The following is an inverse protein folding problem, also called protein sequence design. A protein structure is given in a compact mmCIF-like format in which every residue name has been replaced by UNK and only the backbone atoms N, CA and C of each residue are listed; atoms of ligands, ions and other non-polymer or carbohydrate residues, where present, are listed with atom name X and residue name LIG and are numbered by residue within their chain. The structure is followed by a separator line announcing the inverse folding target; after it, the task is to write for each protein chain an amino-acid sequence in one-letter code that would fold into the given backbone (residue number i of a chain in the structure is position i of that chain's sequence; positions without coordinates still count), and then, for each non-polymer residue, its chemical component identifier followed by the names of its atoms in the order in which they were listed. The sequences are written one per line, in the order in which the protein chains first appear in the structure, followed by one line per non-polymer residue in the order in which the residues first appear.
data_IF_661110640162
#
_entry.id   IF_661110640162
#
_cell.length_a   1.000
_cell.length_b   1.000
_cell.length_c   1.000
_cell.angle_alpha   90.00
_cell.angle_beta   90.00
_cell.angle_gamma   90.00
#
_symmetry.space_group_name_H-M   'P 1'
#
loop_
_entity.id
_entity.type
_entity.pdbx_description
1 polymer ?
#
# COMPACT_ATOMS: atom_id res chain seq x y z
N UNK A 1 -38.27 53.84 -31.59
CA UNK A 1 -37.51 53.56 -30.86
C UNK A 1 -37.59 51.96 -30.84
N UNK A 2 -36.58 51.40 -31.30
CA UNK A 2 -36.02 50.41 -31.82
C UNK A 2 -35.46 49.56 -30.01
N UNK A 3 -35.43 48.69 -29.83
CA UNK A 3 -34.99 48.03 -28.90
C UNK A 3 -34.08 47.07 -29.94
N UNK A 4 -32.40 47.26 -29.42
CA UNK A 4 -31.19 45.87 -29.97
C UNK A 4 -31.66 45.42 -28.47
N UNK A 5 -31.58 43.71 -29.15
CA UNK A 5 -31.27 42.70 -27.90
C UNK A 5 -30.21 42.35 -28.06
N UNK A 6 -29.25 42.38 -27.13
CA UNK A 6 -27.93 41.32 -27.35
C UNK A 6 -27.97 39.98 -27.08
N UNK A 7 -27.62 39.41 -27.31
CA UNK A 7 -27.50 38.20 -27.26
C UNK A 7 -26.24 37.91 -26.58
N UNK A 8 -25.61 37.41 -25.58
CA UNK A 8 -24.50 37.19 -24.88
C UNK A 8 -24.09 35.58 -25.13
N UNK A 9 -23.68 35.10 -26.07
CA UNK A 9 -22.97 33.78 -25.89
C UNK A 9 -21.87 33.32 -24.94
N UNK A 10 -22.70 32.50 -24.05
CA UNK A 10 -21.59 32.24 -23.06
C UNK A 10 -21.09 30.72 -23.81
N UNK A 11 -19.77 31.03 -23.95
CA UNK A 11 -18.53 29.59 -24.66
C UNK A 11 -18.63 29.11 -23.24
N UNK A 12 -19.55 27.81 -23.11
CA UNK A 12 -18.86 26.95 -22.34
C UNK A 12 -17.64 26.20 -22.95
N UNK A 13 -16.48 26.71 -22.25
CA UNK A 13 -15.05 25.77 -22.62
C UNK A 13 -14.90 24.12 -22.00
N UNK A 14 -15.74 23.69 -22.31
CA UNK A 14 -15.28 21.97 -22.08
C UNK A 14 -13.88 21.45 -21.59
N UNK A 15 -13.49 22.08 -20.87
CA UNK A 15 -11.84 21.56 -20.28
C UNK A 15 -12.02 19.75 -20.75
N UNK A 16 -11.95 19.50 -21.84
CA UNK A 16 -11.51 17.92 -22.27
C UNK A 16 -10.37 17.25 -21.63
N UNK A 17 -10.85 16.72 -20.36
CA UNK A 17 -9.70 15.77 -19.30
C UNK A 17 -9.46 15.22 -20.25
N UNK A 18 -8.18 14.86 -20.94
CA UNK A 18 -7.30 14.55 -21.62
C UNK A 18 -7.23 12.90 -20.90
N UNK A 19 -7.78 12.06 -21.18
CA UNK A 19 -7.47 10.46 -20.58
C UNK A 19 -5.98 10.06 -20.53
N UNK A 20 -5.42 9.51 -19.52
CA UNK A 20 -4.30 9.49 -19.35
C UNK A 20 -4.49 8.20 -20.00
N UNK A 21 -3.39 7.78 -20.99
CA UNK A 21 -3.12 6.71 -21.75
C UNK A 21 -3.04 5.29 -20.85
N UNK A 22 -3.34 4.30 -21.23
CA UNK A 22 -4.05 3.00 -20.45
C UNK A 22 -2.14 2.42 -20.91
N UNK A 23 -1.79 1.80 -19.75
CA UNK A 23 -0.10 1.83 -20.35
C UNK A 23 -0.30 0.30 -20.65
N UNK A 24 0.91 0.09 -21.38
CA UNK A 24 1.24 -1.10 -22.33
C UNK A 24 0.65 -2.53 -21.53
N UNK A 25 -0.01 -3.70 -21.98
CA UNK A 25 0.40 -4.28 -21.59
C UNK A 25 2.09 -5.29 -21.59
N UNK A 26 2.30 -5.36 -20.48
CA UNK A 26 3.31 -6.21 -20.77
C UNK A 26 3.63 -7.80 -20.64
N UNK A 27 4.60 -8.02 -21.39
CA UNK A 27 4.77 -9.50 -21.61
C UNK A 27 5.35 -10.28 -20.24
N UNK A 28 4.29 -11.45 -20.25
CA UNK A 28 4.93 -12.69 -19.61
C UNK A 28 5.92 -13.37 -19.56
N UNK A 29 6.85 -13.00 -20.41
CA UNK A 29 8.11 -14.13 -20.93
C UNK A 29 9.47 -12.56 -20.94
N UNK A 30 8.95 -11.28 -20.45
CA UNK A 30 10.14 -10.23 -20.46
C UNK A 30 11.13 -10.45 -20.09
N UNK A 31 12.01 -9.50 -20.42
CA UNK A 31 13.23 -10.01 -20.02
C UNK A 31 13.27 -9.47 -17.91
N UNK A 32 13.80 -10.57 -17.42
CA UNK A 32 13.74 -10.39 -16.00
C UNK A 32 12.46 -10.77 -15.39
N UNK A 33 11.54 -10.95 -16.29
CA UNK A 33 10.76 -11.94 -15.53
C UNK A 33 10.50 -13.21 -15.04
N UNK A 34 9.72 -13.71 -14.00
CA UNK A 34 10.11 -14.98 -13.40
C UNK A 34 8.95 -15.87 -14.19
N UNK A 35 9.54 -17.43 -13.71
CA UNK A 35 8.69 -18.33 -14.61
C UNK A 35 7.09 -18.49 -13.61
N UNK A 36 6.38 -18.03 -14.42
CA UNK A 36 4.89 -18.11 -13.85
C UNK A 36 4.41 -19.36 -13.83
N UNK A 37 3.41 -19.66 -12.46
CA UNK A 37 2.61 -21.09 -12.14
C UNK A 37 1.48 -20.76 -12.93
N UNK A 38 0.68 -20.27 -14.05
CA UNK A 38 -0.38 -20.32 -14.48
C UNK A 38 -1.63 -20.75 -13.20
N UNK A 39 -2.70 -20.26 -12.54
CA UNK A 39 -3.78 -20.88 -12.16
C UNK A 39 -5.09 -20.13 -12.80
N UNK A 40 -5.93 -21.45 -13.31
CA UNK A 40 -6.48 -21.09 -14.35
C UNK A 40 -7.79 -20.02 -13.93
N UNK A 41 -7.93 -19.87 -12.55
CA UNK A 41 -9.44 -19.37 -12.21
C UNK A 41 -8.92 -19.32 -10.93
N UNK A 42 -9.30 -17.98 -10.06
CA UNK A 42 -9.08 -17.59 -8.85
C UNK A 42 -7.99 -17.32 -8.24
N UNK A 43 -7.78 -17.95 -7.08
CA UNK A 43 -5.97 -17.46 -6.50
C UNK A 43 -4.93 -18.84 -6.31
N UNK A 44 -3.77 -18.22 -6.03
CA UNK A 44 -2.90 -19.31 -5.52
C UNK A 44 -3.28 -19.70 -4.57
N UNK A 45 -3.58 -20.84 -4.02
CA UNK A 45 -3.66 -21.72 -2.90
C UNK A 45 -2.65 -20.58 -1.86
N UNK A 46 -2.92 -20.49 -0.40
CA UNK A 46 -2.46 -19.22 0.60
C UNK A 46 -1.40 -20.50 1.19
N UNK A 47 -1.18 -21.71 0.96
CA UNK A 47 -0.09 -22.13 1.34
C UNK A 47 1.33 -22.48 0.23
N UNK A 48 0.80 -21.59 -0.88
CA UNK A 48 1.74 -22.35 -1.97
C UNK A 48 2.99 -20.86 -1.95
N UNK A 49 4.52 -21.09 -2.76
CA UNK A 49 5.03 -20.04 -2.35
C UNK A 49 5.71 -19.74 -4.00
N UNK A 50 5.90 -19.01 -4.27
CA UNK A 50 6.62 -18.85 -5.27
C UNK A 50 5.80 -17.72 -6.39
N UNK A 51 6.20 -17.92 -8.05
CA UNK A 51 5.70 -17.05 -8.79
C UNK A 51 4.09 -17.16 -9.36
N UNK A 52 3.03 -16.58 -9.56
CA UNK A 52 1.80 -17.12 -10.11
C UNK A 52 1.60 -15.95 -11.02
N UNK A 53 0.76 -16.17 -12.28
CA UNK A 53 -0.46 -15.77 -13.08
C UNK A 53 -1.34 -16.35 -12.75
N UNK A 54 -2.63 -14.93 -12.53
CA UNK A 54 -3.90 -14.93 -12.49
C UNK A 54 -4.33 -14.09 -13.80
N UNK A 55 -5.48 -14.16 -13.89
CA UNK A 55 -6.49 -13.01 -14.97
C UNK A 55 -6.68 -14.11 -16.03
N UNK A 56 -7.26 -12.94 -16.80
CA UNK A 56 -7.74 -11.73 -17.02
C UNK A 56 -9.28 -11.22 -15.80
N UNK A 57 -9.75 -12.49 -15.80
CA UNK A 57 -11.18 -12.08 -14.97
C UNK A 57 -10.95 -12.51 -13.62
N UNK A 58 -11.75 -11.22 -12.83
CA UNK A 58 -11.41 -11.34 -11.59
C UNK A 58 -13.15 -11.11 -10.91
N UNK A 59 -13.01 -12.04 -10.07
CA UNK A 59 -14.56 -12.78 -9.34
C UNK A 59 -14.45 -11.41 -8.19
N UNK A 60 -15.45 -11.43 -7.35
CA UNK A 60 -15.77 -11.13 -6.37
C UNK A 60 -15.78 -11.96 -5.15
N UNK A 61 -14.82 -12.40 -4.27
CA UNK A 61 -14.67 -13.30 -3.13
C UNK A 61 -15.58 -13.61 -2.36
N UNK A 62 -16.44 -14.62 -2.03
CA UNK A 62 -16.98 -15.59 -1.41
C UNK A 62 -17.45 -14.70 0.35
N UNK A 63 -16.14 -13.86 0.51
CA UNK A 63 -15.68 -13.53 1.98
C UNK A 63 -16.47 -11.71 2.02
N UNK A 64 -16.26 -11.22 0.80
CA UNK A 64 -17.41 -9.72 0.44
C UNK A 64 -18.75 -9.94 0.70
N UNK A 65 -19.43 -11.32 0.88
CA UNK A 65 -20.59 -11.35 1.80
C UNK A 65 -20.96 -10.93 2.78
N UNK A 66 -21.97 -10.43 3.01
CA UNK A 66 -22.68 -10.82 4.65
C UNK A 66 -23.16 -11.87 4.85
N UNK A 67 -22.46 -12.82 5.78
CA UNK A 67 -22.92 -14.38 5.97
C UNK A 67 -23.69 -14.46 6.72
N UNK A 68 -25.02 -15.04 7.02
CA UNK A 68 -25.84 -15.34 8.25
C UNK A 68 -25.16 -16.05 9.48
N UNK A 69 -25.01 -15.93 10.45
CA UNK A 69 -24.76 -16.17 11.47
C UNK A 69 -23.12 -15.93 11.98
N UNK A 70 -22.56 -14.99 11.00
CA UNK A 70 -21.11 -14.33 10.99
C UNK A 70 -21.52 -13.04 12.31
N UNK A 71 -20.88 -12.79 12.90
CA UNK A 71 -21.04 -11.85 14.33
C UNK A 71 -19.72 -10.99 13.27
N UNK A 72 -20.74 -9.76 12.85
CA UNK A 72 -19.56 -8.21 12.42
C UNK A 72 -18.86 -7.65 13.47
N UNK A 73 -17.52 -7.47 13.60
CA UNK A 73 -16.49 -6.65 14.80
C UNK A 73 -17.15 -5.13 14.21
N UNK A 74 -16.75 -4.33 14.81
CA UNK A 74 -17.01 -2.48 15.12
C UNK A 74 -16.05 -2.15 14.79
N UNK A 75 -16.47 -0.97 13.90
CA UNK A 75 -15.59 0.22 13.12
C UNK A 75 -15.55 1.17 13.73
N UNK A 76 -14.72 2.43 14.45
CA UNK A 76 -14.68 3.23 14.91
C UNK A 76 -13.83 4.01 14.42
N UNK A 77 -13.83 5.64 14.28
CA UNK A 77 -13.34 6.91 13.43
C UNK A 77 -12.97 7.90 14.59
N UNK A 78 -11.57 8.07 14.26
CA UNK A 78 -11.13 9.40 15.04
C UNK A 78 -10.15 10.02 14.54
N UNK A 79 -9.56 11.38 14.45
CA UNK A 79 -8.50 12.22 13.80
C UNK A 79 -7.38 12.19 15.11
N UNK A 80 -6.56 12.49 14.49
CA UNK A 80 -4.90 12.74 14.87
C UNK A 80 -4.75 13.89 14.21
N UNK A 81 -4.25 15.35 14.88
CA UNK A 81 -4.20 16.51 14.62
C UNK A 81 -2.31 16.46 14.34
N UNK A 82 -1.87 16.86 13.25
CA UNK A 82 0.01 16.71 13.00
C UNK A 82 0.41 17.58 14.18
N UNK A 83 0.16 18.81 14.47
CA UNK A 83 0.53 19.87 15.14
C UNK A 83 0.89 19.29 16.40
N UNK A 84 0.21 17.74 16.85
CA UNK A 84 0.65 17.02 18.34
C UNK A 84 1.92 15.80 18.00
N UNK A 85 1.79 15.79 16.46
CA UNK A 85 3.01 14.69 16.35
C UNK A 85 4.12 14.99 16.66
N UNK A 86 5.03 14.77 16.96
CA UNK A 86 6.42 14.86 16.72
C UNK A 86 7.40 14.10 15.75
N UNK A 87 6.83 13.72 14.62
CA UNK A 87 7.42 12.43 13.95
C UNK A 87 7.10 13.57 12.49
N UNK A 88 5.84 14.33 12.29
CA UNK A 88 5.27 14.77 11.35
C UNK A 88 4.49 15.78 11.83
N UNK A 89 4.81 16.94 12.02
CA UNK A 89 4.21 18.61 13.08
C UNK A 89 3.40 19.24 11.92
N UNK A 90 3.38 19.03 10.99
CA UNK A 90 2.77 19.77 10.11
C UNK A 90 4.21 19.97 8.51
N UNK A 91 3.75 18.78 7.49
CA UNK A 91 4.76 18.92 6.30
C UNK A 91 4.26 19.23 4.95
N UNK A 92 5.42 19.69 4.18
CA UNK A 92 5.16 20.39 2.88
C UNK A 92 3.89 19.16 2.29
N UNK A 93 3.30 19.82 1.44
CA UNK A 93 1.94 19.61 0.89
C UNK A 93 2.70 20.15 -0.74
N UNK A 94 3.10 19.42 -1.13
CA UNK A 94 3.23 20.54 -2.55
C UNK A 94 2.80 19.00 -3.76
N UNK A 95 2.65 19.91 -4.79
CA UNK A 95 3.00 18.78 -6.11
C UNK A 95 3.38 18.41 -6.14
N UNK A 96 3.97 17.66 -7.41
CA UNK A 96 5.17 16.86 -7.65
C UNK A 96 6.21 17.71 -8.13
N UNK A 97 7.09 17.70 -7.67
CA UNK A 97 8.52 18.15 -7.35
C UNK A 97 8.75 18.14 -9.03
N UNK A 98 9.90 19.16 -9.32
CA UNK A 98 10.49 19.12 -10.99
C UNK A 98 11.84 18.24 -10.65
N UNK A 99 12.33 17.58 -12.01
CA UNK A 99 12.86 16.87 -11.60
C UNK A 99 14.95 17.82 -11.94
N UNK A 100 15.42 17.37 -10.60
CA UNK A 100 16.70 18.21 -10.46
C UNK A 100 17.66 18.25 -12.01
N UNK A 101 17.75 19.48 -12.81
CA UNK A 101 18.39 19.40 -13.93
C UNK A 101 20.13 18.93 -13.97
N UNK A 102 20.61 18.91 -12.71
CA UNK A 102 21.92 18.22 -11.61
C UNK A 102 22.43 16.86 -11.21
N UNK A 103 20.95 16.74 -10.90
CA UNK A 103 20.67 15.01 -10.30
C UNK A 103 19.41 14.51 -10.89
N UNK A 104 19.97 13.39 -11.88
CA UNK A 104 18.56 12.48 -12.47
C UNK A 104 17.67 11.76 -12.05
N UNK A 105 18.41 11.98 -10.55
CA UNK A 105 17.75 10.92 -9.50
C UNK A 105 16.83 11.77 -8.17
N UNK A 106 17.12 12.58 -8.37
CA UNK A 106 16.06 13.98 -7.27
C UNK A 106 15.28 14.92 -8.14
N UNK A 107 14.25 14.65 -7.28
CA UNK A 107 12.92 16.25 -7.48
C UNK A 107 13.47 17.62 -6.60
N UNK A 108 13.46 19.18 -7.34
CA UNK A 108 13.32 19.94 -6.55
C UNK A 108 12.46 19.76 -6.24
N UNK A 109 11.96 20.69 -4.81
CA UNK A 109 10.33 20.38 -4.37
C UNK A 109 10.50 21.67 -3.64
N UNK A 110 9.42 22.72 -3.52
CA UNK A 110 9.43 23.41 -2.84
C UNK A 110 8.44 23.10 -1.44
N UNK A 111 9.00 23.55 -0.43
CA UNK A 111 8.11 22.91 0.89
C UNK A 111 6.84 24.21 1.50
N UNK A 112 5.75 23.47 1.81
CA UNK A 112 5.02 24.40 2.19
C UNK A 112 4.21 23.91 3.31
N UNK A 113 5.14 24.01 4.65
CA UNK A 113 4.44 23.31 5.82
C UNK A 113 3.05 24.05 5.95
N UNK A 114 2.29 22.55 6.20
CA UNK A 114 0.84 23.04 6.88
C UNK A 114 0.21 21.95 7.59
N UNK A 115 -0.48 22.35 8.41
CA UNK A 115 -1.00 21.46 9.43
C UNK A 115 -1.94 20.95 8.98
N UNK A 116 -2.47 19.17 9.26
CA UNK A 116 -3.51 18.64 8.78
C UNK A 116 -3.88 17.49 9.97
N UNK A 117 -5.12 17.20 9.51
CA UNK A 117 -5.74 16.45 10.43
C UNK A 117 -5.79 14.47 9.86
N UNK A 118 -5.55 13.49 10.28
CA UNK A 118 -5.34 12.62 9.99
C UNK A 118 -6.50 11.35 10.68
N UNK A 119 -7.40 10.75 9.29
CA UNK A 119 -8.21 10.25 10.09
C UNK A 119 -7.44 8.59 10.14
N UNK A 120 -7.83 7.88 11.50
CA UNK A 120 -7.40 6.79 11.63
C UNK A 120 -8.93 5.84 11.88
N UNK A 121 -9.10 4.62 11.31
CA UNK A 121 -10.37 3.76 11.27
C UNK A 121 -9.97 2.49 12.05
N UNK A 122 -10.27 2.00 13.11
CA UNK A 122 -10.06 1.00 13.69
C UNK A 122 -11.44 -0.07 13.89
N UNK A 123 -11.05 -1.51 13.12
CA UNK A 123 -11.77 -2.45 13.21
C UNK A 123 -11.37 -3.17 14.65
N UNK A 124 -12.45 -3.67 15.55
CA UNK A 124 -12.27 -4.68 16.34
C UNK A 124 -13.29 -5.96 16.03
N UNK A 125 -12.71 -7.03 15.67
CA UNK A 125 -13.56 -8.40 15.91
C UNK A 125 -14.41 -8.70 16.81
N UNK A 126 -15.46 -8.87 16.71
CA UNK A 126 -16.11 -9.04 17.64
C UNK A 126 -15.57 -10.31 18.48
N UNK A 127 -15.12 -11.41 18.02
CA UNK A 127 -14.24 -12.39 18.38
C UNK A 127 -13.33 -11.96 19.73
N UNK A 128 -12.46 -10.35 19.36
CA UNK A 128 -12.13 -10.04 20.69
C UNK A 128 -11.88 -10.16 22.17
N UNK A 129 -11.54 -10.51 22.72
CA UNK A 129 -11.24 -10.93 24.25
C UNK A 129 -10.77 -9.13 24.95
N UNK A 130 -11.71 -9.03 25.67
CA UNK A 130 -11.30 -7.69 26.60
C UNK A 130 -9.72 -8.40 27.39
N UNK A 131 -8.29 -7.43 27.12
CA UNK A 131 -7.43 -7.72 28.40
C UNK A 131 -6.19 -8.64 27.41
N UNK A 132 -6.91 -9.49 26.21
CA UNK A 132 -5.91 -10.45 25.28
C UNK A 132 -5.32 -9.08 24.47
N UNK A 133 -3.84 -9.50 24.69
CA UNK A 133 -2.84 -8.78 22.98
C UNK A 133 -3.47 -9.32 21.78
N UNK A 134 -3.89 -8.45 20.83
CA UNK A 134 -4.44 -8.90 19.77
C UNK A 134 -4.00 -8.62 18.74
N UNK A 135 -3.51 -9.82 17.38
CA UNK A 135 -3.11 -9.72 16.50
C UNK A 135 -3.34 -8.39 15.72
N UNK A 136 -2.28 -8.00 14.89
CA UNK A 136 -2.99 -6.61 13.84
C UNK A 136 -2.68 -6.39 12.70
N UNK A 137 -3.15 -5.84 11.69
CA UNK A 137 -2.49 -5.64 10.53
C UNK A 137 -3.16 -3.78 10.51
N UNK A 138 -1.97 -3.04 10.20
CA UNK A 138 -2.10 -1.84 9.83
C UNK A 138 -2.24 -1.68 8.48
N UNK A 139 -3.00 -0.73 7.87
CA UNK A 139 -3.47 -0.51 6.65
C UNK A 139 -2.71 0.65 6.28
N UNK A 140 -2.47 1.43 5.01
CA UNK A 140 -1.65 2.77 4.31
C UNK A 140 -3.14 2.70 3.59
N UNK A 141 -3.07 4.28 3.19
CA UNK A 141 -3.89 5.23 2.55
C UNK A 141 -5.58 4.78 3.10
N UNK A 142 -5.55 4.82 4.80
CA UNK A 142 -6.89 4.35 5.13
C UNK A 142 -8.27 5.46 4.99
N UNK A 143 -9.43 5.20 4.96
CA UNK A 143 -10.63 6.16 4.42
C UNK A 143 -10.61 7.56 5.26
N UNK A 144 -11.43 8.44 4.34
CA UNK A 144 -11.75 9.63 5.47
C UNK A 144 -12.76 9.85 6.10
N UNK A 145 -12.51 10.12 6.87
CA UNK A 145 -13.79 10.64 8.03
C UNK A 145 -15.02 10.88 7.70
N UNK A 146 -15.92 9.70 8.40
CA UNK A 146 -17.46 9.44 7.79
C UNK A 146 -17.69 8.44 6.99
N UNK A 147 -16.48 8.00 6.09
CA UNK A 147 -16.43 7.09 5.00
C UNK A 147 -15.55 5.63 5.54
N UNK A 148 -16.06 5.22 6.44
CA UNK A 148 -15.16 4.18 6.74
C UNK A 148 -15.57 3.03 5.71
N UNK A 149 -14.33 2.01 5.55
CA UNK A 149 -13.81 0.82 4.80
C UNK A 149 -14.92 -0.27 5.39
N UNK A 150 -15.38 -0.76 3.93
CA UNK A 150 -16.29 -2.22 4.64
C UNK A 150 -15.84 -3.25 4.05
N UNK A 151 -14.82 -2.92 2.88
CA UNK A 151 -14.44 -4.33 2.32
C UNK A 151 -13.41 -4.85 3.54
N UNK A 152 -12.38 -4.79 3.45
CA UNK A 152 -11.75 -5.43 4.59
C UNK A 152 -12.39 -5.74 6.21
N UNK A 153 -13.17 -4.89 6.36
CA UNK A 153 -13.76 -5.39 8.42
C UNK A 153 -14.53 -6.59 7.28
N UNK A 154 -15.65 -6.71 6.37
CA UNK A 154 -16.16 -7.96 5.90
C UNK A 154 -15.30 -8.93 6.18
N UNK A 155 -14.32 -9.27 5.19
CA UNK A 155 -13.54 -10.14 4.87
C UNK A 155 -13.38 -10.56 6.03
N UNK A 156 -12.65 -9.94 7.17
CA UNK A 156 -11.88 -10.28 8.44
C UNK A 156 -12.62 -10.65 9.40
N UNK A 157 -14.39 -10.37 9.09
CA UNK A 157 -15.57 -11.06 10.28
C UNK A 157 -15.96 -12.62 9.83
N UNK A 158 -15.59 -12.91 8.06
CA UNK A 158 -15.84 -14.09 7.26
C UNK A 158 -14.53 -15.09 7.49
N UNK A 159 -13.48 -14.51 7.65
CA UNK A 159 -12.13 -15.23 7.83
C UNK A 159 -12.13 -15.93 8.87
N UNK A 160 -12.26 -15.08 10.78
CA UNK A 160 -12.33 -15.07 11.33
C UNK A 160 -12.99 -15.87 12.21
N UNK A 161 -14.75 -15.82 11.43
CA UNK A 161 -15.45 -17.22 12.00
C UNK A 161 -14.78 -18.29 11.39
N UNK A 162 -14.29 -18.27 10.17
CA UNK A 162 -14.07 -19.47 9.46
C UNK A 162 -12.73 -20.50 10.56
N UNK A 163 -12.41 -19.61 11.26
CA UNK A 163 -10.91 -19.55 11.78
C UNK A 163 -9.53 -19.52 10.64
N UNK A 164 -9.63 -18.82 9.58
CA UNK A 164 -8.68 -18.86 8.35
C UNK A 164 -7.39 -17.78 8.84
N UNK A 165 -7.64 -17.21 9.54
CA UNK A 165 -6.71 -15.84 10.25
C UNK A 165 -7.00 -15.82 11.71
N UNK A 166 -5.84 -15.09 12.68
CA UNK A 166 -6.10 -15.07 14.21
C UNK A 166 -7.58 -13.34 14.03
N UNK A 167 -8.30 -13.25 15.24
CA UNK A 167 -9.14 -12.70 15.73
C UNK A 167 -7.98 -11.19 15.57
N UNK A 168 -7.81 -10.84 14.55
CA UNK A 168 -6.79 -9.38 14.39
C UNK A 168 -7.79 -8.06 14.62
N UNK A 169 -7.32 -6.73 15.07
CA UNK A 169 -7.62 -5.85 14.76
C UNK A 169 -7.44 -5.25 13.54
N UNK A 170 -8.02 -4.46 12.89
CA UNK A 170 -7.32 -3.40 11.77
C UNK A 170 -6.96 -1.94 12.48
N UNK A 171 -6.08 -1.70 11.88
CA UNK A 171 -5.83 0.00 12.11
C UNK A 171 -5.63 0.46 10.77
N UNK A 172 -7.06 1.23 10.42
CA UNK A 172 -6.56 1.66 8.65
C UNK A 172 -6.07 3.11 9.06
N UNK A 173 -4.55 3.44 8.47
CA UNK A 173 -4.53 5.21 8.57
C UNK A 173 -4.51 6.05 7.45
N UNK A 174 -5.35 6.93 7.29
CA UNK A 174 -4.78 8.04 6.23
C UNK A 174 -3.78 8.61 6.02
N UNK A 175 -3.64 8.84 4.94
CA UNK A 175 -2.23 9.46 4.91
C UNK A 175 -2.74 11.29 5.22
N UNK A 176 -1.10 12.21 5.19
CA UNK A 176 -2.00 13.45 5.29
C UNK A 176 -2.00 14.21 3.93
N UNK A 177 -2.19 13.83 2.81
CA UNK A 177 -2.45 14.29 1.80
C UNK A 177 -1.36 14.58 0.85
N UNK A 178 -1.63 14.59 -0.69
CA UNK A 178 -1.04 14.41 -1.96
C UNK A 178 -0.67 13.02 -2.18
N UNK A 179 0.16 12.27 -3.08
CA UNK A 179 0.08 11.76 -3.77
C UNK A 179 1.55 11.39 -4.44
N UNK A 180 2.37 12.03 -4.39
CA UNK A 180 3.84 11.76 -5.22
C UNK A 180 4.74 12.32 -4.34
N UNK A 181 6.00 12.34 -4.90
CA UNK A 181 7.33 12.54 -4.06
C UNK A 181 6.97 14.62 -3.98
N UNK A 182 7.17 15.20 -2.49
CA UNK A 182 7.06 16.33 -2.29
C UNK A 182 6.00 16.54 -1.71
N UNK A 183 5.20 15.43 -1.89
CA UNK A 183 3.78 15.45 -0.73
C UNK A 183 4.22 14.93 0.36
N UNK A 184 3.01 14.71 1.26
CA UNK A 184 3.08 14.69 2.67
C UNK A 184 2.64 13.24 2.72
N UNK A 185 2.38 12.65 1.68
CA UNK A 185 2.20 11.46 1.64
C UNK A 185 3.30 10.58 1.09
N UNK A 186 3.93 11.26 -0.32
CA UNK A 186 5.81 11.41 -0.22
C UNK A 186 6.69 10.84 0.89
N UNK A 187 6.49 12.17 1.86
CA UNK A 187 6.98 12.03 3.15
C UNK A 187 7.23 11.03 4.09
N UNK A 188 5.71 10.49 3.94
CA UNK A 188 5.43 9.18 5.13
C UNK A 188 6.08 7.97 4.47
N UNK A 189 5.40 7.81 2.76
CA UNK A 189 5.91 6.29 2.86
C UNK A 189 7.29 6.10 1.73
N UNK A 190 7.64 7.13 0.94
CA UNK A 190 8.86 7.12 0.39
C UNK A 190 9.64 7.29 1.04
N UNK A 191 9.96 7.63 2.34
CA UNK A 191 11.32 7.59 2.65
C UNK A 191 11.82 6.36 3.35
N UNK A 192 12.89 6.01 2.91
CA UNK A 192 13.97 4.89 3.02
C UNK A 192 14.24 5.07 4.44
N UNK A 193 13.15 4.55 5.24
CA UNK A 193 13.85 4.54 7.14
C UNK A 193 12.51 3.79 7.91
N UNK A 194 12.74 3.49 9.39
CA UNK A 194 11.93 3.53 10.20
C UNK A 194 10.98 4.32 10.20
N UNK A 195 11.13 5.41 9.86
CA UNK A 195 10.39 6.67 10.93
C UNK A 195 8.82 6.72 10.72
N UNK A 196 8.40 5.95 9.85
CA UNK A 196 6.54 5.99 9.88
C UNK A 196 6.43 4.74 10.60
N UNK A 197 7.15 3.53 10.77
CA UNK A 197 7.14 2.45 11.66
C UNK A 197 7.12 3.04 12.99
N UNK A 198 7.82 4.11 13.45
CA UNK A 198 8.26 4.52 14.92
C UNK A 198 6.79 5.51 15.12
N UNK A 199 6.86 6.40 13.98
CA UNK A 199 5.56 7.21 14.29
C UNK A 199 3.88 5.83 14.76
N UNK A 200 4.10 4.86 13.82
CA UNK A 200 2.50 4.24 14.39
C UNK A 200 2.84 3.65 15.31
N UNK A 201 4.21 3.14 15.78
CA UNK A 201 4.15 2.78 17.57
C UNK A 201 4.18 3.55 18.43
N UNK A 202 4.49 4.64 18.36
CA UNK A 202 5.13 6.24 19.18
C UNK A 202 3.79 6.64 19.23
N UNK A 203 2.60 7.38 18.47
CA UNK A 203 2.14 8.11 18.33
C UNK A 203 0.40 7.14 17.68
N UNK A 204 0.15 6.48 16.23
CA UNK A 204 -0.77 5.84 16.33
C UNK A 204 -1.48 4.88 17.31
N UNK A 205 -0.80 3.89 17.81
CA UNK A 205 -0.97 2.41 18.03
C UNK A 205 -1.34 3.00 19.63
N UNK A 206 -0.82 3.36 20.41
CA UNK A 206 -1.30 4.27 21.79
C UNK A 206 -2.96 5.27 21.85
N UNK A 207 -2.62 5.81 20.75
CA UNK A 207 -3.94 6.82 20.16
C UNK A 207 -5.16 5.71 20.50
N UNK A 208 -5.36 4.41 19.49
CA UNK A 208 -5.77 3.24 18.77
C UNK A 208 -6.19 2.32 20.41
N UNK A 209 -5.70 1.71 21.27
CA UNK A 209 -5.72 1.72 22.63
C UNK A 209 -6.21 2.46 23.28
N UNK A 210 -6.28 3.63 23.33
CA UNK A 210 -6.96 4.63 24.33
C UNK A 210 -7.69 4.85 23.78
N UNK A 211 -8.21 4.76 22.34
CA UNK A 211 -9.66 5.01 21.64
C UNK A 211 -10.84 3.96 21.94
N UNK A 212 -10.31 2.62 21.93
CA UNK A 212 -10.92 1.67 21.55
C UNK A 212 -10.94 0.45 22.96
N UNK A 213 -9.82 0.73 23.55
CA UNK A 213 -9.89 -0.01 24.95
C UNK A 213 -9.42 -1.11 24.23
N UNK A 214 -8.75 -1.57 23.32
CA UNK A 214 -7.79 -2.98 22.79
C UNK A 214 -6.36 -2.98 23.58
N UNK A 215 -6.34 -4.32 23.59
CA UNK A 215 -4.57 -4.07 24.02
C UNK A 215 -4.06 -4.91 22.62
N UNK A 216 -3.19 -4.61 21.66
CA UNK A 216 -2.79 -4.89 20.85
C UNK A 216 -1.09 -5.73 21.11
N UNK A 217 -0.89 -6.92 20.67
CA UNK A 217 0.23 -7.57 20.27
C UNK A 217 1.03 -6.82 19.91
N UNK A 218 2.66 -6.62 20.54
CA UNK A 218 3.96 -6.60 20.62
C UNK A 218 4.83 -6.91 19.76
N UNK A 219 4.06 -8.49 19.65
CA UNK A 219 5.18 -9.19 18.70
C UNK A 219 5.21 -9.17 17.60
N UNK A 220 6.21 -8.86 16.59
CA UNK A 220 6.40 -8.50 14.88
C UNK A 220 5.66 -9.79 14.33
N UNK A 221 5.73 -10.82 15.13
CA UNK A 221 5.09 -12.45 14.30
C UNK A 221 3.28 -12.39 14.41
N UNK A 222 3.32 -11.69 14.86
CA UNK A 222 1.60 -11.26 14.96
C UNK A 222 0.74 -9.85 14.86
N UNK A 223 1.88 -9.66 13.60
CA UNK A 223 1.55 -7.79 13.19
C UNK A 223 1.84 -8.17 11.50
N UNK A 224 0.57 -7.54 10.77
CA UNK A 224 0.88 -7.11 9.62
C UNK A 224 0.83 -6.13 9.07
N UNK A 225 1.54 -5.67 8.02
CA UNK A 225 1.28 -4.58 7.60
C UNK A 225 0.93 -4.32 5.91
N UNK A 226 -0.14 -3.51 5.17
CA UNK A 226 -0.39 -3.72 4.05
C UNK A 226 -0.97 -2.27 3.30
N UNK A 227 -0.42 -2.60 2.11
CA UNK A 227 -0.80 -1.03 1.02
C UNK A 227 -0.87 -1.65 -0.27
N UNK A 228 -1.23 -0.59 -1.24
CA UNK A 228 -0.99 0.23 -2.60
C UNK A 228 -0.15 0.85 -3.02
N UNK A 229 0.45 0.91 -4.10
CA UNK A 229 1.85 1.82 -4.44
C UNK A 229 2.69 2.42 -3.25
N UNK A 230 3.13 3.53 -3.31
CA UNK A 230 3.57 4.28 -1.99
C UNK A 230 3.72 3.65 -1.37
N UNK A 231 2.29 3.19 -0.94
CA UNK A 231 2.05 2.53 0.60
C UNK A 231 2.10 1.36 0.76
N UNK A 232 2.20 0.38 -0.46
CA UNK A 232 2.95 -1.08 -0.24
C UNK A 232 4.45 -0.98 -0.33
N UNK A 233 5.64 -0.21 -0.96
CA UNK A 233 6.37 0.22 -0.32
C UNK A 233 6.90 0.30 1.34
N UNK A 234 6.05 1.62 1.52
CA UNK A 234 5.92 1.72 3.17
C UNK A 234 5.78 0.89 4.17
N UNK A 235 4.76 -0.10 3.55
CA UNK A 235 4.45 -1.38 4.54
C UNK A 235 5.83 -2.23 4.26
N UNK A 236 6.29 -2.45 3.45
CA UNK A 236 7.86 -3.39 3.27
C UNK A 236 9.23 -2.55 3.97
N UNK A 237 8.96 -1.20 3.93
CA UNK A 237 9.94 -0.44 4.77
C UNK A 237 9.60 -0.37 6.15
N UNK A 238 8.84 -0.28 7.59
CA UNK A 238 8.81 -0.82 7.65
C UNK A 238 9.00 -1.75 8.40
N UNK A 239 8.69 -3.07 7.92
CA UNK A 239 9.01 -4.41 8.45
C UNK A 239 10.16 -4.57 8.27
N UNK A 240 11.11 -4.06 6.98
CA UNK A 240 12.62 -4.11 6.64
C UNK A 240 13.08 -3.24 7.83
N UNK A 241 12.83 -2.17 8.43
CA UNK A 241 13.27 -1.35 9.72
C UNK A 241 13.50 -1.59 10.73
N UNK A 242 12.02 -2.55 11.17
CA UNK A 242 11.61 -2.69 12.18
C UNK A 242 10.83 -4.06 12.37
N UNK A 243 11.67 -5.45 11.46
CA UNK A 243 11.11 -6.59 11.70
C UNK A 243 10.68 -7.32 13.06
N UNK A 244 11.30 -6.76 14.59
CA UNK A 244 10.98 -7.23 15.59
C UNK A 244 9.41 -6.25 15.74
N UNK A 245 9.02 -5.39 15.17
CA UNK A 245 7.73 -5.70 15.46
C UNK A 245 6.72 -5.68 14.03
N UNK A 246 6.70 -5.39 13.18
CA UNK A 246 6.39 -6.11 11.69
C UNK A 246 6.86 -7.22 10.85
N UNK A 247 6.57 -8.25 10.80
CA UNK A 247 7.00 -9.78 9.93
C UNK A 247 5.85 -9.90 8.74
N UNK A 248 4.58 -9.46 8.77
CA UNK A 248 4.28 -9.76 7.43
C UNK A 248 3.91 -9.00 6.71
N UNK A 249 3.70 -8.97 5.29
CA UNK A 249 3.99 -7.27 4.88
C UNK A 249 2.87 -8.14 3.31
N UNK A 250 1.95 -7.34 2.99
CA UNK A 250 0.64 -7.50 1.78
C UNK A 250 1.04 -6.12 1.14
N UNK A 251 1.53 -6.30 -0.26
CA UNK A 251 1.77 -5.14 -1.30
C UNK A 251 1.08 -5.65 -2.71
N UNK A 252 0.39 -4.19 -3.02
CA UNK A 252 -0.23 -4.06 -4.41
C UNK A 252 0.59 -2.91 -5.11
N UNK A 253 0.72 -3.64 -5.96
CA UNK A 253 1.59 -2.66 -7.25
C UNK A 253 2.24 -2.07 -6.36
N UNK A 254 3.23 -2.69 -5.65
CA UNK A 254 4.39 -1.81 -4.96
C UNK A 254 5.51 -0.79 -5.72
N UNK A 255 5.71 0.51 -5.41
CA UNK A 255 6.61 1.29 -5.84
C UNK A 255 7.96 1.32 -5.04
N UNK A 256 8.95 -0.37 -5.57
CA UNK A 256 9.80 -0.54 -6.16
C UNK A 256 10.40 0.13 -6.62
N UNK A 257 10.09 1.54 -7.27
CA UNK A 257 10.59 2.15 -8.74
C UNK A 257 11.71 2.82 -7.52
N UNK A 258 12.35 4.03 -8.53
CA UNK A 258 12.97 4.85 -7.95
C UNK A 258 12.07 6.35 -7.77
N UNK A 259 11.99 5.95 -6.19
CA UNK A 259 11.05 6.93 -5.64
C UNK A 259 11.22 7.43 -4.50
N UNK A 260 11.87 8.33 -3.73
CA UNK A 260 12.25 8.70 -2.49
C UNK A 260 11.65 10.56 -2.25
N UNK A 261 11.22 10.24 -0.94
CA UNK A 261 11.24 11.73 -0.49
C UNK A 261 11.88 11.63 1.27
N UNK A 262 12.47 12.45 1.66
CA UNK A 262 13.36 13.26 0.70
C UNK A 262 14.25 12.65 0.25
N UNK A 263 14.97 13.38 -0.66
CA UNK A 263 16.42 12.75 -1.54
C UNK A 263 17.54 12.22 -0.40
N UNK A 264 18.02 11.04 -0.31
CA UNK A 264 18.78 10.45 0.20
C UNK A 264 19.99 10.04 -0.14
N UNK A 265 20.98 10.45 0.21
CA UNK A 265 22.13 10.10 -1.45
C UNK A 265 22.80 8.80 -0.80
N UNK A 266 22.62 7.98 0.19
CA UNK A 266 22.92 6.92 0.63
C UNK A 266 22.33 5.81 0.08
N UNK A 267 20.98 6.17 -0.34
CA UNK A 267 19.94 5.54 -0.96
C UNK A 267 19.47 5.96 -2.74
N UNK A 268 20.30 6.06 -3.36
CA UNK A 268 20.06 7.12 -4.57
C UNK A 268 18.99 7.09 -5.34
N UNK A 269 18.16 5.57 -5.49
CA UNK A 269 17.56 4.78 -6.01
C UNK A 269 15.97 4.79 -5.14
N UNK A 270 16.46 5.08 -3.96
CA UNK A 270 15.15 5.12 -3.17
C UNK A 270 14.62 3.45 -3.06
N UNK A 271 13.29 3.15 -3.33
CA UNK A 271 13.00 1.93 -3.05
C UNK A 271 13.58 1.06 -3.78
N UNK A 272 14.15 1.25 -5.32
CA UNK A 272 14.49 0.49 -6.62
C UNK A 272 15.75 -0.31 -5.57
N UNK A 273 16.59 0.65 -4.58
CA UNK A 273 17.93 -0.19 -4.13
C UNK A 273 17.27 -1.14 -3.67
N UNK A 274 16.22 -1.96 -2.55
CA UNK A 274 15.37 -2.87 -2.10
C UNK A 274 15.93 -4.12 -3.09
N UNK A 275 15.89 -4.31 -4.14
CA UNK A 275 16.03 -5.33 -5.30
C UNK A 275 16.89 -5.11 -5.74
N UNK A 276 18.05 -3.86 -5.76
CA UNK A 276 19.18 -3.58 -6.24
C UNK A 276 20.29 -4.19 -5.50
N UNK A 277 19.86 -4.33 -4.08
CA UNK A 277 21.47 -4.62 -3.71
C UNK A 277 20.92 -4.83 -1.98
N UNK A 278 20.20 -4.04 -1.57
CA UNK A 278 20.15 -3.69 -0.13
C UNK A 278 19.65 -5.18 0.38
N UNK A 279 18.55 -5.87 0.24
CA UNK A 279 18.31 -7.12 0.36
C UNK A 279 19.31 -8.48 0.37
N UNK A 280 19.60 -7.87 -0.99
CA UNK A 280 20.94 -9.08 -1.47
C UNK A 280 22.51 -8.90 -0.02
N UNK A 281 22.26 -7.81 -0.30
CA UNK A 281 23.71 -7.79 0.82
C UNK A 281 23.28 -7.86 2.62
N UNK A 282 22.28 -7.71 2.74
CA UNK A 282 22.08 -8.09 4.52
C UNK A 282 21.17 -9.47 4.67
N UNK A 283 21.70 -10.07 5.87
CA UNK A 283 20.98 -10.85 6.65
C UNK A 283 19.31 -11.26 6.16
N UNK A 284 19.15 -12.34 6.19
CA UNK A 284 17.51 -12.77 5.68
C UNK A 284 17.04 -12.40 7.07
N UNK A 285 16.23 -11.42 6.85
CA UNK A 285 14.99 -10.69 7.97
C UNK A 285 13.37 -11.88 8.33
N UNK A 286 12.71 -11.86 9.36
CA UNK A 286 11.96 -13.09 9.80
C UNK A 286 10.49 -12.43 8.77
N UNK A 287 10.46 -12.10 7.78
CA UNK A 287 9.56 -11.25 6.53
C UNK A 287 9.18 -12.52 6.00
N UNK A 288 7.55 -12.30 5.95
CA UNK A 288 6.98 -13.63 5.12
C UNK A 288 6.16 -12.13 4.22
N UNK A 289 6.35 -11.99 2.82
CA UNK A 289 5.10 -11.03 1.83
C UNK A 289 4.67 -12.09 0.97
N UNK A 290 3.57 -11.23 0.77
CA UNK A 290 2.67 -11.49 -0.10
C UNK A 290 2.59 -10.18 -1.46
N UNK A 291 2.60 -10.39 -2.67
CA UNK A 291 2.86 -9.43 -3.69
C UNK A 291 2.30 -9.74 -4.65
N UNK A 292 1.41 -8.12 -5.37
CA UNK A 292 1.50 -8.30 -6.91
C UNK A 292 1.67 -6.98 -7.91
N UNK A 293 1.49 -7.59 -8.97
CA UNK A 293 1.51 -6.07 -9.51
C UNK A 293 0.63 -6.64 -11.01
N UNK A 294 0.07 -5.89 -11.46
CA UNK A 294 -0.80 -5.88 -12.87
C UNK A 294 -0.29 -5.52 -13.92
N UNK A 295 -0.28 -5.99 -15.13
CA UNK A 295 0.67 -5.93 -16.18
C UNK A 295 0.19 -5.03 -17.14
N UNK A 296 -0.41 -4.63 -16.88
CA UNK A 296 -1.11 -2.51 -17.17
C UNK A 296 -0.79 -1.80 -16.04
N UNK A 297 0.43 -1.80 -15.36
CA UNK A 297 0.49 -1.36 -13.61
C UNK A 297 1.67 -0.01 -14.79
N UNK A 298 1.54 0.66 -13.72
CA UNK A 298 2.32 1.87 -14.07
C UNK A 298 3.82 1.70 -14.75
N UNK A 299 3.83 2.91 -16.07
CA UNK A 299 5.34 2.90 -16.70
C UNK A 299 5.51 4.58 -16.98
N UNK A 300 6.78 4.94 -16.16
CA UNK A 300 6.66 6.55 -16.60
C UNK A 300 8.21 6.62 -17.13
N UNK A 301 8.58 6.24 -18.21
CA UNK A 301 10.00 6.40 -18.38
C UNK A 301 11.14 7.73 -18.33
N UNK A 302 10.15 8.45 -18.42
CA UNK A 302 10.20 10.22 -18.70
C UNK A 302 10.63 10.72 -17.11
N UNK A 303 10.10 9.49 -16.13
CA UNK A 303 10.11 10.50 -14.88
C UNK A 303 11.69 9.90 -14.17
N UNK A 304 12.31 11.11 -13.69
CA UNK A 304 13.72 10.78 -13.48
C UNK A 304 14.56 10.93 -14.11
N UNK A 305 14.10 10.41 -15.88
CA UNK A 305 15.04 9.59 -16.81
C UNK A 305 15.93 8.56 -16.75
N UNK A 306 16.10 8.00 -15.67
CA UNK A 306 16.61 6.77 -15.26
C UNK A 306 16.54 5.70 -15.25
N UNK A 307 14.97 5.30 -16.45
CA UNK A 307 14.99 3.97 -16.63
C UNK A 307 13.84 3.14 -15.56
N UNK A 308 13.74 3.59 -14.12
CA UNK A 308 13.62 2.92 -13.10
C UNK A 308 12.58 3.27 -12.63
N UNK A 309 11.60 3.62 -13.58
CA UNK A 309 10.08 3.92 -13.03
C UNK A 309 9.19 3.23 -13.91
N UNK A 310 9.66 2.03 -13.99
CA UNK A 310 8.35 0.39 -14.34
C UNK A 310 7.87 -0.60 -13.18
N UNK A 311 6.96 -0.02 -12.41
CA UNK A 311 6.24 -1.16 -11.81
C UNK A 311 6.37 -2.32 -11.87
N UNK A 312 5.71 -2.74 -13.03
CA UNK A 312 6.17 -4.24 -13.04
C UNK A 312 7.34 -4.72 -13.43
N UNK A 313 8.68 -4.13 -14.03
CA UNK A 313 10.05 -4.43 -13.88
C UNK A 313 10.46 -4.17 -12.10
N UNK A 314 9.99 -3.47 -11.74
CA UNK A 314 10.75 -3.39 -10.02
C UNK A 314 9.94 -4.57 -9.11
N UNK A 315 8.90 -5.14 -9.65
CA UNK A 315 8.31 -5.89 -8.63
C UNK A 315 8.60 -7.60 -9.42
N UNK A 316 8.65 -7.46 -10.57
CA UNK A 316 9.89 -8.19 -10.53
C UNK A 316 11.04 -8.88 -10.07
N UNK A 317 11.96 -7.80 -10.11
CA UNK A 317 13.40 -8.06 -9.56
C UNK A 317 12.97 -8.19 -8.31
N UNK A 318 11.82 -7.71 -7.42
CA UNK A 318 11.50 -7.92 -6.29
C UNK A 318 11.40 -9.59 -5.95
N UNK A 319 10.55 -9.97 -6.59
CA UNK A 319 10.20 -10.80 -6.15
C UNK A 319 11.57 -11.96 -6.95
N UNK A 320 12.20 -11.60 -7.49
CA UNK A 320 13.60 -12.45 -8.07
C UNK A 320 14.56 -12.32 -6.74
N UNK A 321 14.72 -11.13 -6.53
CA UNK A 321 15.59 -11.29 -5.10
C UNK A 321 15.19 -11.39 -3.60
N UNK A 322 14.04 -11.79 -3.42
CA UNK A 322 13.15 -12.64 -2.36
C UNK A 322 13.20 -13.86 -2.46
N UNK A 323 13.32 -14.33 -3.78
CA UNK A 323 13.38 -16.02 -4.15
C UNK A 323 14.74 -16.46 -3.92
N UNK A 324 15.59 -15.50 -4.24
CA UNK A 324 17.37 -15.58 -4.82
C UNK A 324 17.80 -16.00 -3.19
N UNK A 325 17.16 -14.90 -1.82
CA UNK A 325 17.65 -14.73 -0.59
C UNK A 325 16.46 -15.56 0.32
N UNK A 326 16.07 -16.82 -0.58
CA UNK A 326 15.38 -17.51 0.61
C UNK A 326 13.73 -17.20 1.47
N UNK A 327 13.55 -15.77 1.37
CA UNK A 327 12.09 -15.19 2.12
C UNK A 327 10.98 -16.34 1.58
N UNK A 328 10.07 -16.83 2.38
CA UNK A 328 8.38 -16.61 2.64
C UNK A 328 8.11 -15.66 1.68
N UNK A 329 7.48 -15.70 0.21
CA UNK A 329 7.06 -15.08 -0.50
C UNK A 329 5.91 -15.73 -1.50
N UNK A 330 4.81 -15.40 -1.67
CA UNK A 330 3.63 -15.65 -2.88
C UNK A 330 3.85 -14.51 -3.38
N UNK A 331 4.49 -14.25 -5.01
CA UNK A 331 4.23 -13.28 -5.95
C UNK A 331 2.76 -13.36 -7.27
N UNK A 332 1.50 -12.49 -7.19
CA UNK A 332 0.44 -12.67 -8.13
C UNK A 332 1.02 -11.46 -9.51
N UNK A 333 1.23 -12.01 -10.51
CA UNK A 333 0.93 -11.23 -11.82
C UNK A 333 -0.30 -11.49 -12.09
N UNK A 334 -1.12 -10.48 -12.60
CA UNK A 334 -2.24 -10.39 -13.10
C UNK A 334 -2.48 -9.82 -14.12
N UNK A 335 -3.20 -10.83 -14.99
CA UNK A 335 -3.68 -9.84 -16.44
C UNK A 335 -4.55 -9.30 -16.46
N UNK A 336 -4.43 -7.75 -17.22
CA UNK A 336 -5.30 -6.91 -17.39
C UNK A 336 -5.99 -6.34 -16.42
N UNK A 337 -4.71 -5.79 -15.54
CA UNK A 337 -5.07 -5.04 -14.24
C UNK A 337 -4.43 -3.76 -14.22
N UNK A 338 -4.83 -2.96 -14.09
CA UNK A 338 -3.60 -1.66 -13.93
C UNK A 338 -3.55 -1.53 -12.59
N UNK A 339 -2.73 -0.31 -12.51
CA UNK A 339 -2.45 0.11 -11.05
C UNK A 339 -3.42 0.07 -9.98
N UNK A 340 -3.28 -0.60 -8.95
CA UNK A 340 -4.12 -0.80 -7.75
C UNK A 340 -5.42 -1.14 -8.08
N UNK A 341 -5.34 -2.22 -8.94
CA UNK A 341 -6.55 -2.89 -9.06
C UNK A 341 -7.53 -3.07 -8.27
N UNK A 342 -9.02 -2.37 -8.07
CA UNK A 342 -9.82 -2.58 -6.80
C UNK A 342 -10.62 -4.43 -7.10
N UNK A 343 -11.00 -4.75 -8.30
CA UNK A 343 -11.18 -5.68 -8.71
C UNK A 343 -10.31 -7.33 -8.23
N UNK A 344 -9.13 -7.20 -8.76
CA UNK A 344 -7.88 -7.67 -8.41
C UNK A 344 -7.73 -7.71 -6.70
N UNK A 345 -7.62 -6.63 -5.76
CA UNK A 345 -7.47 -6.52 -5.05
C UNK A 345 -8.71 -7.43 -3.96
N UNK A 346 -9.89 -7.02 -4.33
CA UNK A 346 -11.25 -7.73 -3.82
C UNK A 346 -11.16 -9.23 -3.87
N UNK A 347 -10.99 -9.04 -5.19
CA UNK A 347 -10.52 -11.32 -4.65
C UNK A 347 -9.34 -11.59 -4.22
N UNK A 348 -8.40 -11.47 -4.30
CA UNK A 348 -6.74 -11.80 -3.76
C UNK A 348 -7.01 -11.22 -2.38
N UNK A 349 -7.62 -10.25 -1.88
CA UNK A 349 -7.52 -10.25 -0.05
C UNK A 349 -7.62 -11.22 0.80
N UNK A 350 -8.44 -12.08 0.28
CA UNK A 350 -8.94 -13.33 1.57
C UNK A 350 -6.96 -14.28 1.78
N UNK A 351 -6.92 -14.49 0.48
CA UNK A 351 -5.98 -15.63 0.56
C UNK A 351 -4.65 -15.16 0.23
N UNK A 352 -4.42 -13.54 0.06
CA UNK A 352 -3.40 -13.06 0.79
C UNK A 352 -3.08 -12.73 2.46
N UNK A 353 -4.14 -12.47 3.12
CA UNK A 353 -4.59 -12.25 4.26
C UNK A 353 -4.22 -14.06 4.76
N UNK A 354 -4.23 -15.43 3.97
CA UNK A 354 -4.43 -16.11 4.76
C UNK A 354 -2.86 -16.86 4.46
N UNK A 355 -2.39 -16.67 3.25
CA UNK A 355 -0.58 -16.56 3.20
C UNK A 355 0.07 -15.91 4.23
N UNK A 356 0.07 -14.36 4.31
CA UNK A 356 0.42 -13.87 5.55
C UNK A 356 0.57 -14.55 6.73
N UNK A 357 -0.41 -14.88 7.17
CA UNK A 357 -0.89 -15.64 8.54
C UNK A 357 -0.21 -16.82 8.31
N UNK A 358 -0.10 -17.54 7.33
CA UNK A 358 0.06 -19.38 7.64
C UNK A 358 1.44 -19.44 8.19
#
# INVERSE_FOLDING_TARGET
MRLLATLVSVLLSGAAHAQTPTPPTRALDGAGAPKFTRIPSGNPPATAEGDFVIGPEYAAPPELTVKGGVSAGTVTQFTMDSTQSKFYPGIARDAFGTPDPNNAKALIVEAHPKDYQRTITVYVPAQYKKGTAAPLIVTHDGPRLGEPDTVLPRILDNLIAQKRVPPMVAVMIQNGGGDAQGSERGLEYDTMSGKFAEFIEAEVLPAVEAHTGVTLSRAGKDRAVMGCSSGAAAAFTMAWNHPEWYQRVISYSGTFVNQQWPFNPATPGGAWEYHNGVIANSPVKPIRMWMHVGDRDLYNPNAMRDDMHDWVAANHRMAATLKAKGYHYQYVFALDSPHCDRRLREQTLPAALEFVWH
#
